data_IF_669973083076
#
_entry.id   IF_669973083076
#
_cell.length_a   1.000
_cell.length_b   1.000
_cell.length_c   1.000
_cell.angle_alpha   90.00
_cell.angle_beta   90.00
_cell.angle_gamma   90.00
#
_symmetry.space_group_name_H-M   'P 1'
#
loop_
_entity.id
_entity.type
_entity.pdbx_description
1 polymer ?
#
# COMPACT_ATOMS: atom_id res chain seq x y z
N UNK A 1 -55.75 33.77 -3.62
CA UNK A 1 -56.07 34.83 -3.12
C UNK A 1 -55.56 35.12 -1.85
N UNK A 2 -54.35 35.73 -1.53
CA UNK A 2 -53.94 36.97 -1.92
C UNK A 2 -52.35 37.21 -1.27
N UNK A 3 -51.44 37.39 -2.45
CA UNK A 3 -50.72 38.95 -2.50
C UNK A 3 -49.97 39.19 -0.92
N UNK A 4 -48.70 39.65 -0.83
CA UNK A 4 -47.56 40.28 -1.85
C UNK A 4 -46.72 40.96 -1.01
N UNK A 5 -45.27 40.80 -1.59
CA UNK A 5 -43.97 41.74 -1.50
C UNK A 5 -44.05 42.62 0.04
N UNK A 6 -43.09 42.99 0.42
CA UNK A 6 -42.45 44.21 0.12
C UNK A 6 -40.29 43.79 1.21
N UNK A 7 -39.84 44.72 -0.27
CA UNK A 7 -38.49 44.66 -0.65
C UNK A 7 -38.36 45.58 1.42
N UNK A 8 -36.84 46.17 1.82
CA UNK A 8 -36.80 47.22 2.04
C UNK A 8 -34.86 47.20 1.99
N UNK A 9 -34.29 47.64 0.62
CA UNK A 9 -33.12 48.12 0.28
C UNK A 9 -32.62 49.52 1.28
N UNK A 10 -31.53 49.69 1.73
CA UNK A 10 -31.08 50.73 2.46
C UNK A 10 -29.64 51.13 1.85
N UNK A 11 -29.36 52.46 0.92
CA UNK A 11 -28.40 53.13 0.60
C UNK A 11 -28.62 54.21 0.97
N UNK A 12 -27.51 54.93 1.11
CA UNK A 12 -27.07 56.80 0.98
C UNK A 12 -26.69 56.85 2.71
N UNK A 13 -25.17 56.92 2.33
CA UNK A 13 -23.79 57.94 1.76
C UNK A 13 -24.56 59.34 2.50
N UNK A 14 -23.24 59.46 3.26
CA UNK A 14 -22.83 61.28 3.50
C UNK A 14 -20.92 60.93 3.34
N UNK A 15 -21.11 62.18 2.66
CA UNK A 15 -19.35 62.41 2.18
C UNK A 15 -18.80 63.44 2.50
N UNK A 16 -17.64 63.49 2.94
CA UNK A 16 -16.49 65.15 2.74
C UNK A 16 -14.99 64.58 2.37
N UNK A 17 -14.89 65.81 1.75
CA UNK A 17 -14.03 65.96 1.04
C UNK A 17 -12.44 66.21 1.77
N UNK A 18 -11.28 66.26 0.92
CA UNK A 18 -10.52 67.21 0.05
C UNK A 18 -9.61 66.79 -0.25
N UNK A 19 -8.58 66.86 -1.72
CA UNK A 19 -7.16 66.96 -2.42
C UNK A 19 -6.19 66.59 -1.25
N UNK A 20 -5.27 66.30 -2.23
CA UNK A 20 -3.70 66.77 -1.93
C UNK A 20 -2.60 65.42 -2.36
N UNK A 21 -2.24 65.76 -3.67
CA UNK A 21 -0.44 65.52 -3.80
C UNK A 21 -0.09 64.19 -3.91
N UNK A 22 0.47 64.04 -4.70
CA UNK A 22 1.83 63.07 -5.77
C UNK A 22 2.45 62.45 -4.65
N UNK A 23 3.01 61.24 -5.47
CA UNK A 23 4.63 61.03 -4.50
C UNK A 23 5.06 59.58 -4.19
N UNK A 24 5.68 58.46 -5.43
CA UNK A 24 6.00 57.51 -5.13
C UNK A 24 5.61 56.10 -4.67
N UNK A 25 5.64 55.06 -5.47
CA UNK A 25 5.51 53.94 -5.18
C UNK A 25 6.91 52.87 -4.50
N UNK A 26 6.32 52.74 -3.77
CA UNK A 26 7.16 51.61 -2.71
C UNK A 26 6.72 49.92 -2.65
N UNK A 27 6.85 49.32 -3.84
CA UNK A 27 6.11 47.72 -3.31
C UNK A 27 7.08 47.04 -2.34
N UNK A 28 6.14 47.07 -1.08
CA UNK A 28 6.49 46.36 -0.16
C UNK A 28 6.56 45.05 -0.61
N UNK A 29 7.55 44.04 -0.29
CA UNK A 29 7.91 42.61 -0.34
C UNK A 29 6.48 42.13 0.92
N UNK A 30 5.58 41.32 0.21
CA UNK A 30 4.78 40.51 0.72
C UNK A 30 5.95 39.05 0.92
N UNK A 31 6.27 39.19 2.78
CA UNK A 31 6.59 38.31 3.46
C UNK A 31 6.33 37.51 3.64
N UNK A 32 6.66 35.62 2.96
CA UNK A 32 5.62 34.80 2.70
C UNK A 32 6.05 33.92 4.13
N UNK A 33 4.83 34.40 4.99
CA UNK A 33 4.93 33.15 6.20
C UNK A 33 5.51 31.88 5.92
N UNK A 34 6.55 31.77 6.62
CA UNK A 34 7.01 30.20 6.52
C UNK A 34 5.60 29.14 6.84
N UNK A 35 4.80 28.46 6.37
CA UNK A 35 4.05 27.39 7.17
C UNK A 35 5.14 26.34 6.83
N UNK A 36 5.15 26.26 9.09
CA UNK A 36 5.34 25.58 9.49
C UNK A 36 5.20 23.78 8.88
N UNK A 37 5.81 23.11 8.12
CA UNK A 37 5.60 21.87 8.05
C UNK A 37 5.39 20.62 8.74
N UNK A 38 4.50 21.04 9.74
CA UNK A 38 4.28 20.02 10.35
C UNK A 38 4.76 18.67 10.00
N UNK A 39 6.46 18.15 10.19
CA UNK A 39 6.61 17.15 10.31
C UNK A 39 5.96 16.13 10.43
N UNK A 40 5.09 14.99 9.66
CA UNK A 40 4.42 13.84 9.60
C UNK A 40 5.53 13.26 9.76
N UNK A 41 5.49 12.43 10.80
CA UNK A 41 6.60 11.67 11.52
C UNK A 41 7.10 10.14 10.71
N UNK A 42 7.87 10.39 9.74
CA UNK A 42 8.26 9.71 9.10
C UNK A 42 8.82 8.42 9.29
N UNK A 43 8.37 7.22 9.33
CA UNK A 43 9.22 6.12 9.32
C UNK A 43 10.66 5.87 8.94
N UNK A 44 11.65 5.91 10.36
CA UNK A 44 12.41 6.09 10.17
C UNK A 44 13.08 4.20 9.94
N UNK A 45 14.03 4.52 9.28
CA UNK A 45 14.46 3.22 8.45
C UNK A 45 15.38 2.63 9.43
N UNK A 46 15.44 1.19 9.71
CA UNK A 46 15.66 0.27 10.31
C UNK A 46 16.81 -0.85 9.55
N UNK A 47 16.59 -0.40 8.43
CA UNK A 47 16.86 -1.68 7.99
C UNK A 47 18.55 -1.19 7.87
N UNK A 48 19.52 -2.11 8.11
CA UNK A 48 20.83 -2.19 8.37
C UNK A 48 21.68 -2.69 7.14
N UNK A 49 22.91 -3.31 7.04
CA UNK A 49 23.36 -3.52 5.85
C UNK A 49 22.99 -4.92 5.66
N UNK A 50 23.24 -5.04 4.58
CA UNK A 50 22.74 -6.45 3.45
C UNK A 50 23.07 -7.50 4.13
N UNK A 51 22.25 -8.72 4.58
CA UNK A 51 22.32 -9.95 5.02
C UNK A 51 22.97 -11.13 4.36
N UNK A 52 24.08 -11.60 4.74
CA UNK A 52 24.50 -13.37 4.39
C UNK A 52 23.23 -13.84 4.13
N UNK A 53 23.28 -14.42 3.06
CA UNK A 53 22.39 -15.16 2.04
C UNK A 53 21.19 -16.26 3.11
N UNK A 54 22.28 -16.77 3.62
CA UNK A 54 20.89 -17.84 4.76
C UNK A 54 20.11 -17.18 5.58
N UNK A 55 21.43 -16.23 6.01
CA UNK A 55 20.13 -15.30 6.96
C UNK A 55 18.88 -14.51 6.38
N UNK A 56 18.76 -13.93 4.96
CA UNK A 56 17.82 -13.76 4.09
C UNK A 56 16.60 -14.79 3.87
N UNK A 57 16.93 -16.22 3.68
CA UNK A 57 16.42 -17.00 3.44
C UNK A 57 15.55 -17.33 4.53
N UNK A 58 16.22 -17.32 6.01
CA UNK A 58 15.39 -17.95 6.79
C UNK A 58 14.67 -16.68 7.35
N UNK A 59 15.12 -15.84 7.12
CA UNK A 59 14.05 -14.23 7.98
C UNK A 59 12.98 -14.08 6.43
N UNK A 60 13.12 -14.51 5.50
CA UNK A 60 12.29 -14.79 4.32
C UNK A 60 11.05 -15.17 4.59
N UNK A 61 11.81 -16.59 5.15
CA UNK A 61 10.36 -17.98 5.52
C UNK A 61 9.73 -17.55 6.91
N UNK A 62 10.39 -16.44 7.54
CA UNK A 62 9.99 -16.60 9.32
C UNK A 62 8.67 -15.31 8.80
N UNK A 63 8.44 -14.00 7.84
CA UNK A 63 8.29 -13.52 7.70
C UNK A 63 6.88 -13.67 6.33
N UNK A 64 6.98 -14.70 5.69
CA UNK A 64 6.32 -15.62 4.58
C UNK A 64 5.18 -16.56 5.71
N UNK A 65 5.07 -16.97 6.61
CA UNK A 65 4.61 -17.38 7.83
C UNK A 65 3.86 -16.59 8.51
N UNK A 66 4.30 -15.28 8.88
CA UNK A 66 3.61 -14.28 9.60
C UNK A 66 2.88 -13.64 8.65
N UNK A 67 3.31 -13.39 7.63
CA UNK A 67 2.16 -12.77 6.96
C UNK A 67 0.78 -13.69 6.41
N UNK A 68 0.98 -15.08 6.14
CA UNK A 68 -0.14 -15.73 5.77
C UNK A 68 -0.67 -16.10 7.07
N UNK A 69 0.19 -16.53 8.24
CA UNK A 69 -1.11 -16.60 9.06
C UNK A 69 -1.80 -15.57 9.47
N UNK A 70 -1.45 -14.33 9.44
CA UNK A 70 -1.97 -12.99 9.56
C UNK A 70 -3.21 -12.86 8.95
N UNK A 71 -2.86 -13.33 7.32
CA UNK A 71 -3.88 -13.01 6.38
C UNK A 71 -4.99 -14.05 7.23
N UNK A 72 -4.45 -15.24 6.94
CA UNK A 72 -5.53 -16.45 7.25
C UNK A 72 -6.23 -16.24 8.76
N UNK A 73 -5.70 -15.42 9.88
CA UNK A 73 -6.17 -14.98 11.21
C UNK A 73 -7.72 -14.02 10.62
N UNK A 74 -6.99 -12.88 9.48
CA UNK A 74 -7.86 -11.96 8.95
C UNK A 74 -8.80 -12.42 8.59
N UNK A 75 -9.22 -12.75 7.84
CA UNK A 75 -9.81 -13.39 6.92
C UNK A 75 -11.09 -14.65 7.81
N UNK A 76 -10.40 -14.96 8.44
CA UNK A 76 -10.97 -16.23 9.56
C UNK A 76 -11.75 -15.33 10.70
N UNK A 77 -11.57 -14.21 11.38
CA UNK A 77 -12.06 -13.89 12.70
C UNK A 77 -13.00 -12.23 12.25
N UNK A 78 -12.11 -11.48 10.84
CA UNK A 78 -12.49 -10.03 11.16
C UNK A 78 -13.10 -9.82 9.42
N UNK A 79 -13.25 -10.92 8.55
CA UNK A 79 -13.66 -10.63 7.17
C UNK A 79 -15.02 -10.78 7.05
N UNK A 80 -16.56 -10.30 6.58
CA UNK A 80 -17.67 -10.87 6.56
C UNK A 80 -17.94 -9.84 5.31
N UNK A 81 -17.72 -11.19 4.05
CA UNK A 81 -17.76 -10.93 2.95
C UNK A 81 -19.36 -10.57 2.40
N UNK A 82 -20.09 -10.80 2.97
CA UNK A 82 -21.54 -10.07 2.87
C UNK A 82 -21.97 -8.61 2.96
N UNK A 83 -20.37 -7.62 3.75
CA UNK A 83 -20.18 -6.26 4.08
C UNK A 83 -19.48 -5.59 3.56
N UNK A 84 -19.47 -4.42 2.97
CA UNK A 84 -18.51 -3.21 2.75
C UNK A 84 -17.01 -3.05 3.95
N UNK A 85 -16.42 -4.06 3.87
CA UNK A 85 -15.20 -4.22 4.65
C UNK A 85 -14.15 -3.90 3.73
N UNK A 86 -12.80 -3.62 4.12
CA UNK A 86 -11.50 -3.79 3.58
C UNK A 86 -11.53 -5.21 3.77
N UNK A 87 -11.08 -5.63 2.05
CA UNK A 87 -10.33 -6.81 2.18
C UNK A 87 -9.03 -7.03 3.01
N UNK A 88 -9.01 -8.12 3.59
CA UNK A 88 -7.63 -8.39 4.28
C UNK A 88 -6.30 -8.43 3.83
N UNK A 89 -6.12 -8.70 2.76
CA UNK A 89 -5.13 -8.55 1.64
C UNK A 89 -4.82 -7.15 1.18
N UNK A 90 -5.69 -6.59 1.49
CA UNK A 90 -5.48 -5.08 0.98
C UNK A 90 -5.18 -4.55 2.51
N UNK A 91 -5.62 -4.76 3.38
CA UNK A 91 -5.34 -4.27 4.59
C UNK A 91 -3.63 -4.38 4.94
N UNK A 92 -3.24 -5.32 4.69
CA UNK A 92 -2.00 -5.65 4.50
C UNK A 92 -0.89 -5.19 3.76
N UNK A 93 -1.71 -4.70 2.52
CA UNK A 93 -0.37 -3.85 1.77
C UNK A 93 -0.16 -2.67 2.33
N UNK A 94 -0.87 -2.61 3.13
CA UNK A 94 -0.24 -0.82 3.88
C UNK A 94 0.75 -1.85 5.54
N UNK A 95 0.80 -3.32 5.95
CA UNK A 95 2.02 -3.62 6.52
C UNK A 95 3.38 -3.54 5.61
N UNK A 96 2.87 -4.47 4.19
CA UNK A 96 4.26 -4.41 3.25
C UNK A 96 4.86 -2.81 3.23
N UNK A 97 4.16 -1.73 2.85
CA UNK A 97 4.53 -0.22 2.70
C UNK A 97 5.60 0.28 4.01
N UNK A 98 5.32 -0.30 4.99
CA UNK A 98 5.77 -0.26 6.84
C UNK A 98 7.07 -0.99 6.46
N UNK A 99 6.80 -2.15 5.92
CA UNK A 99 8.32 -3.31 6.13
C UNK A 99 9.22 -2.68 5.05
N UNK A 100 8.74 -2.68 4.02
CA UNK A 100 9.78 -1.68 2.83
C UNK A 100 10.43 -0.50 3.52
N UNK A 101 9.52 0.00 3.86
CA UNK A 101 10.27 1.78 4.48
C UNK A 101 11.43 1.37 5.76
N UNK A 102 11.11 0.21 6.64
CA UNK A 102 11.64 0.58 7.72
C UNK A 102 12.58 -0.61 7.55
N UNK A 103 12.29 -1.79 6.71
CA UNK A 103 13.24 -2.94 6.72
C UNK A 103 13.99 -2.92 5.58
N UNK A 104 13.03 -2.20 4.42
CA UNK A 104 13.94 -2.72 2.85
C UNK A 104 13.41 -4.19 2.39
N UNK A 105 12.19 -5.04 3.22
CA UNK A 105 11.85 -5.86 2.55
C UNK A 105 10.66 -5.68 1.76
N UNK A 106 10.63 -6.35 0.56
CA UNK A 106 9.52 -5.83 -0.30
C UNK A 106 8.66 -6.73 -0.34
N UNK A 107 7.24 -7.18 -0.08
CA UNK A 107 6.49 -7.71 -0.42
C UNK A 107 5.22 -7.45 -1.10
N UNK A 108 4.87 -8.75 -1.82
CA UNK A 108 3.28 -8.33 -2.83
C UNK A 108 2.58 -10.31 -2.95
N UNK A 109 1.68 -10.09 -3.47
CA UNK A 109 0.78 -11.05 -3.14
C UNK A 109 0.84 -11.41 -4.92
N UNK A 110 0.80 -12.57 -5.48
CA UNK A 110 0.86 -13.34 -6.71
C UNK A 110 -0.34 -14.34 -6.33
N UNK A 111 -1.24 -13.83 -7.55
CA UNK A 111 -2.14 -15.07 -7.91
C UNK A 111 -1.22 -16.17 -8.67
N UNK A 112 -1.65 -17.36 -7.98
CA UNK A 112 -1.13 -18.39 -8.92
C UNK A 112 -2.04 -19.36 -8.97
N UNK A 113 -3.00 -20.08 -8.73
CA UNK A 113 -4.04 -20.98 -9.39
C UNK A 113 -5.73 -20.78 -8.79
N UNK A 114 -5.74 -19.77 -7.65
CA UNK A 114 -6.66 -19.18 -7.91
C UNK A 114 -7.37 -17.92 -8.52
N UNK A 115 -8.27 -17.71 -8.21
CA UNK A 115 -8.58 -16.35 -9.04
C UNK A 115 -8.09 -14.96 -9.07
N UNK A 116 -7.49 -14.10 -9.53
CA UNK A 116 -6.51 -12.52 -8.75
C UNK A 116 -7.89 -12.02 -8.78
N UNK A 117 -8.00 -11.42 -7.51
CA UNK A 117 -9.25 -10.79 -6.83
C UNK A 117 -9.06 -9.21 -6.92
N UNK A 118 -7.46 -8.99 -7.43
CA UNK A 118 -6.62 -7.63 -7.98
C UNK A 118 -5.91 -7.72 -8.88
N UNK A 119 -5.96 -7.09 -10.16
CA UNK A 119 -4.91 -6.82 -10.95
C UNK A 119 -3.95 -6.97 -11.12
N UNK A 120 -3.34 -6.09 -10.07
CA UNK A 120 -2.14 -5.88 -9.18
C UNK A 120 -1.07 -7.55 -8.96
N UNK A 121 -1.83 -8.56 -8.35
CA UNK A 121 -1.17 -9.38 -8.27
C UNK A 121 -0.99 -10.21 -9.28
N UNK A 122 -1.49 -10.17 -10.10
CA UNK A 122 -1.40 -10.81 -11.47
C UNK A 122 0.05 -10.99 -11.90
N UNK A 123 1.18 -12.32 -12.52
CA UNK A 123 2.76 -12.32 -12.78
C UNK A 123 2.88 -11.36 -13.61
N UNK A 124 3.81 -10.55 -12.83
CA UNK A 124 4.70 -9.46 -13.95
C UNK A 124 6.07 -10.11 -14.38
N UNK A 125 6.91 -9.73 -13.59
CA UNK A 125 8.30 -10.26 -14.11
C UNK A 125 8.39 -11.91 -14.52
N UNK A 126 9.51 -11.96 -15.12
CA UNK A 126 9.99 -13.34 -14.77
C UNK A 126 9.98 -14.56 -13.92
N UNK A 127 10.45 -13.88 -13.28
CA UNK A 127 10.56 -14.74 -11.84
C UNK A 127 9.31 -15.14 -11.02
N UNK A 128 8.36 -14.17 -11.42
CA UNK A 128 6.66 -14.55 -10.68
C UNK A 128 6.42 -15.78 -11.55
N UNK A 129 5.94 -15.12 -13.02
CA UNK A 129 5.23 -16.06 -14.25
C UNK A 129 5.79 -17.99 -14.03
N UNK A 130 7.69 -17.79 -13.57
CA UNK A 130 7.89 -19.31 -13.09
C UNK A 130 7.62 -19.54 -11.85
N UNK A 131 7.66 -18.77 -10.66
CA UNK A 131 6.83 -19.25 -9.49
C UNK A 131 5.34 -19.89 -9.51
N UNK A 132 4.59 -18.95 -10.56
CA UNK A 132 3.08 -18.69 -10.65
C UNK A 132 3.20 -20.65 -10.80
N UNK A 133 4.03 -20.63 -12.51
CA UNK A 133 4.14 -22.69 -12.37
C UNK A 133 4.38 -23.37 -12.08
N UNK A 134 5.69 -23.63 -10.98
CA UNK A 134 6.25 -23.97 -9.67
C UNK A 134 4.97 -24.00 -8.98
N UNK A 135 4.67 -23.25 -8.29
CA UNK A 135 3.65 -23.02 -6.45
C UNK A 135 2.61 -23.64 -7.38
N UNK A 136 1.91 -23.80 -8.68
CA UNK A 136 0.69 -24.08 -9.04
C UNK A 136 1.06 -25.50 -9.13
N UNK A 137 2.42 -26.89 -9.39
CA UNK A 137 2.61 -27.90 -9.39
C UNK A 137 2.92 -28.68 -7.59
N UNK A 138 2.27 -27.89 -6.88
CA UNK A 138 3.04 -28.38 -5.37
C UNK A 138 4.41 -27.83 -4.97
N UNK A 139 4.96 -27.09 -5.57
CA UNK A 139 6.66 -26.51 -5.00
C UNK A 139 6.35 -25.77 -3.65
N UNK A 140 7.17 -26.45 -2.79
CA UNK A 140 7.04 -25.61 -1.67
C UNK A 140 7.29 -23.30 -1.87
N UNK A 141 8.47 -23.49 -2.34
CA UNK A 141 8.88 -22.47 -2.93
C UNK A 141 9.84 -21.96 -4.09
N UNK A 142 9.38 -20.98 -4.70
CA UNK A 142 10.92 -20.43 -5.84
C UNK A 142 11.84 -19.33 -5.55
N UNK A 143 13.39 -19.55 -5.19
CA UNK A 143 13.85 -19.10 -4.96
C UNK A 143 14.96 -18.13 -6.03
N UNK A 144 15.52 -17.21 -5.98
CA UNK A 144 16.62 -16.75 -6.74
C UNK A 144 17.10 -15.53 -6.39
N UNK A 145 18.88 -15.44 -6.56
CA UNK A 145 19.23 -14.36 -6.37
C UNK A 145 19.86 -13.70 -7.51
N UNK A 146 19.42 -12.26 -7.23
CA UNK A 146 20.11 -11.08 -8.23
C UNK A 146 20.28 -9.95 -8.14
N UNK A 147 21.52 -9.29 -8.69
CA UNK A 147 21.54 -8.09 -8.48
C UNK A 147 21.35 -7.17 -6.75
N UNK A 148 22.38 -8.26 -6.12
CA UNK A 148 22.13 -8.14 -4.21
C UNK A 148 20.77 -8.45 -3.73
N UNK A 149 19.93 -8.85 -3.92
CA UNK A 149 18.71 -9.32 -3.91
C UNK A 149 18.30 -10.54 -3.89
N UNK A 150 17.97 -10.54 -3.02
CA UNK A 150 17.56 -12.62 -2.82
C UNK A 150 15.85 -12.24 -2.85
N UNK A 151 15.25 -13.19 -3.82
CA UNK A 151 13.45 -13.13 -3.68
C UNK A 151 13.58 -14.60 -3.61
N UNK A 152 12.18 -14.41 -2.55
CA UNK A 152 11.66 -15.75 -2.77
C UNK A 152 9.72 -15.65 -2.75
N UNK A 153 9.28 -16.70 -3.31
CA UNK A 153 8.40 -16.83 -3.74
C UNK A 153 7.69 -18.38 -3.22
N UNK A 154 6.68 -18.42 -2.12
CA UNK A 154 5.52 -19.30 -1.58
C UNK A 154 4.26 -19.28 -1.39
N UNK A 155 3.62 -20.62 -1.31
CA UNK A 155 2.64 -20.43 -1.57
C UNK A 155 1.70 -20.15 -0.19
N UNK A 156 0.66 -19.68 -0.73
CA UNK A 156 -0.22 -19.52 0.53
C UNK A 156 -1.60 -20.42 0.11
N UNK A 157 -1.87 -21.24 1.01
CA UNK A 157 -2.98 -22.36 0.96
C UNK A 157 -4.21 -21.53 1.21
N UNK A 158 -5.06 -21.85 0.11
CA UNK A 158 -6.44 -21.04 0.07
C UNK A 158 -7.69 -22.22 0.56
N UNK A 159 -8.16 -22.14 2.03
CA UNK A 159 -8.74 -22.73 2.63
C UNK A 159 -10.01 -21.99 3.33
N UNK A 160 -11.44 -22.48 3.54
CA UNK A 160 -12.24 -21.69 4.55
C UNK A 160 -13.16 -20.58 3.65
N UNK A 161 -13.04 -19.70 4.54
CA UNK A 161 -13.22 -18.29 3.85
C UNK A 161 -12.66 -18.22 2.71
N UNK A 162 -11.51 -18.36 2.46
CA UNK A 162 -10.47 -17.91 1.26
C UNK A 162 -11.58 -18.22 0.16
N UNK A 163 -11.81 -19.34 0.05
CA UNK A 163 -12.42 -19.90 -1.33
C UNK A 163 -13.89 -19.59 -1.44
N UNK A 164 -14.86 -18.59 -0.58
CA UNK A 164 -15.78 -17.87 -1.26
C UNK A 164 -15.78 -17.49 -2.34
N UNK A 165 -14.76 -16.45 -2.29
CA UNK A 165 -14.10 -15.33 -3.39
C UNK A 165 -13.35 -15.59 -3.91
N UNK A 166 -12.48 -16.27 -3.77
CA UNK A 166 -11.39 -17.10 -4.87
C UNK A 166 -11.34 -18.66 -5.27
N UNK A 167 -12.95 -18.07 -6.25
CA UNK A 167 -13.04 -19.81 -6.64
C UNK A 167 -12.34 -20.10 -7.90
N UNK A 168 -12.26 -21.47 -8.04
CA UNK A 168 -11.41 -22.18 -9.17
C UNK A 168 -11.90 -23.19 -9.45
N UNK A 169 -12.01 -24.14 -9.97
CA UNK A 169 -11.46 -25.50 -10.60
C UNK A 169 -10.99 -26.84 -10.04
N UNK A 170 -9.89 -25.87 -9.84
CA UNK A 170 -8.60 -26.94 -8.96
C UNK A 170 -9.00 -27.46 -7.56
N UNK A 171 -8.93 -28.68 -7.10
CA UNK A 171 -8.75 -28.87 -5.62
C UNK A 171 -7.48 -28.11 -5.27
N UNK A 172 -7.24 -27.45 -3.71
CA UNK A 172 -6.79 -26.41 -2.96
C UNK A 172 -6.24 -25.75 -3.99
N UNK A 173 -6.96 -24.46 -3.93
CA UNK A 173 -6.23 -23.42 -4.47
C UNK A 173 -5.21 -23.11 -3.86
N UNK A 174 -3.95 -22.47 -4.67
CA UNK A 174 -3.25 -21.59 -4.05
C UNK A 174 -3.19 -20.40 -4.59
N UNK A 175 -2.66 -19.04 -3.38
CA UNK A 175 -2.28 -18.20 -3.66
C UNK A 175 -0.84 -17.73 -3.53
N UNK A 176 0.21 -16.56 -3.62
CA UNK A 176 1.70 -17.03 -3.55
C UNK A 176 1.94 -15.46 -2.81
N UNK A 177 3.03 -15.35 -2.33
CA UNK A 177 3.87 -14.21 -1.56
C UNK A 177 5.21 -14.18 -1.76
N UNK A 178 5.37 -13.35 -2.48
CA UNK A 178 6.89 -12.90 -2.83
C UNK A 178 7.46 -11.68 -2.22
N UNK A 179 8.81 -12.36 -1.28
CA UNK A 179 9.02 -11.49 -0.62
C UNK A 179 10.99 -10.81 -1.36
N UNK A 180 10.76 -9.78 -1.19
CA UNK A 180 12.57 -9.26 -1.23
C UNK A 180 13.07 -8.97 -0.62
N UNK A 181 14.30 -9.14 -0.57
CA UNK A 181 15.56 -9.00 1.11
C UNK A 181 16.73 -8.70 0.32
N UNK A 182 17.52 -7.49 0.67
CA UNK A 182 18.72 -6.98 0.42
C UNK A 182 19.48 -8.26 1.12
N UNK A 183 21.07 -8.85 0.02
CA UNK A 183 21.86 -9.77 0.52
C UNK A 183 23.23 -9.31 0.28
N UNK A 184 23.95 -9.20 0.72
CA UNK A 184 25.48 -9.17 0.65
C UNK A 184 25.67 -9.74 -0.84
N UNK A 185 26.50 -9.02 -2.10
CA UNK A 185 26.69 -9.27 -2.89
C UNK A 185 28.18 -9.98 -2.83
N UNK A 186 28.51 -11.17 -2.81
CA UNK A 186 29.66 -12.17 -2.33
C UNK A 186 30.82 -11.14 -3.43
#
# INVERSE_FOLDING_TARGET
MTRLQTLLLGCVVMALVSAGSNGQTQDQPVEKKKTDKKKTGGLTSLATKPLPLDQARQRAMLIHDIYESTLLTMHRHYFQPDKQRVIPSRALEDVFYTARRRWGVEARWLAVSAQAMNIDHKPKTAFEKTAVRLLATGKKRHEEVRDGTYRMAAPIVLFANCIRCHTTRRRNPVAGLVLSLPVKTE
#
